data_IF_851668477620
#
_entry.id   IF_851668477620
#
_cell.length_a   1.000
_cell.length_b   1.000
_cell.length_c   1.000
_cell.angle_alpha   90.00
_cell.angle_beta   90.00
_cell.angle_gamma   90.00
#
_symmetry.space_group_name_H-M   'P 1'
#
loop_
_entity.id
_entity.type
_entity.pdbx_description
1 polymer ?
#
# COMPACT_ATOMS: atom_id res chain seq x y z
N UNK A 1 16.75 2.00 70.00
CA UNK A 1 16.17 2.44 68.79
C UNK A 1 16.64 2.74 67.42
N UNK A 2 16.82 1.77 66.49
CA UNK A 2 17.54 1.86 65.66
C UNK A 2 17.00 3.06 64.95
N UNK A 3 18.02 4.11 63.73
CA UNK A 3 17.59 4.51 62.42
C UNK A 3 18.75 4.27 61.29
N UNK A 4 18.52 3.45 60.53
CA UNK A 4 18.30 2.91 59.55
C UNK A 4 18.56 3.55 58.38
N UNK A 5 20.07 3.75 58.25
CA UNK A 5 20.29 5.59 57.13
C UNK A 5 20.57 4.60 55.68
N UNK A 6 19.88 4.31 55.22
CA UNK A 6 19.27 3.69 54.07
C UNK A 6 20.15 4.43 52.71
N UNK A 7 21.12 4.62 52.55
CA UNK A 7 21.78 4.81 51.83
C UNK A 7 21.51 4.43 50.03
N UNK A 8 21.00 5.22 49.23
CA UNK A 8 20.84 4.69 48.44
C UNK A 8 21.84 4.56 47.29
N UNK A 9 22.22 3.45 46.48
CA UNK A 9 23.50 3.38 46.13
C UNK A 9 23.33 4.21 44.66
N UNK A 10 24.23 5.03 43.92
CA UNK A 10 24.18 5.85 42.74
C UNK A 10 23.35 4.67 41.71
N UNK A 11 23.34 4.84 40.50
CA UNK A 11 22.90 4.04 39.85
C UNK A 11 24.62 3.51 39.22
N UNK A 12 25.35 1.83 38.84
CA UNK A 12 26.43 2.08 37.92
C UNK A 12 26.53 2.68 36.98
N UNK A 13 27.41 3.07 36.81
CA UNK A 13 28.04 4.09 35.54
C UNK A 13 27.45 2.96 33.96
N UNK A 14 27.71 1.83 34.27
CA UNK A 14 27.37 1.04 33.06
C UNK A 14 25.62 0.66 32.93
N UNK A 15 25.17 0.52 34.03
CA UNK A 15 23.63 0.75 33.59
C UNK A 15 23.03 2.29 33.09
N UNK A 16 24.10 3.65 33.03
CA UNK A 16 23.36 4.75 32.71
C UNK A 16 24.21 4.48 31.08
N UNK A 17 25.70 4.02 30.54
CA UNK A 17 25.75 3.99 29.25
C UNK A 17 24.86 3.15 29.06
N UNK A 18 24.35 1.80 29.46
CA UNK A 18 23.38 1.22 28.51
C UNK A 18 21.99 1.75 28.29
N UNK A 19 21.61 2.74 29.18
CA UNK A 19 20.21 3.48 29.23
C UNK A 19 20.28 4.24 28.12
N UNK A 20 21.60 5.29 28.25
CA UNK A 20 21.81 6.23 27.01
C UNK A 20 21.64 5.49 25.19
N UNK A 21 22.61 4.59 25.46
CA UNK A 21 22.83 3.80 23.73
C UNK A 21 21.30 3.13 23.41
N UNK A 22 20.49 2.88 24.57
CA UNK A 22 19.11 2.26 24.67
C UNK A 22 17.95 3.01 23.91
N UNK A 23 18.33 4.70 24.20
CA UNK A 23 17.74 6.01 24.43
C UNK A 23 18.33 6.26 22.80
N UNK A 24 19.36 6.77 22.93
CA UNK A 24 20.05 6.78 21.13
C UNK A 24 19.22 6.08 20.41
N UNK A 25 19.55 4.58 20.46
CA UNK A 25 18.80 3.58 19.48
C UNK A 25 17.57 3.96 19.32
N UNK A 26 16.52 4.26 20.11
CA UNK A 26 15.14 4.61 19.97
C UNK A 26 14.79 5.46 19.25
N UNK A 27 15.53 6.98 19.60
CA UNK A 27 15.65 8.16 19.32
C UNK A 27 16.29 7.64 17.75
N UNK A 28 17.15 6.86 16.98
CA UNK A 28 17.64 7.29 16.05
C UNK A 28 16.32 6.02 15.06
N UNK A 29 15.69 5.55 15.72
CA UNK A 29 14.35 4.67 15.46
C UNK A 29 13.42 5.08 15.23
N UNK A 30 12.71 6.56 16.37
CA UNK A 30 11.71 7.00 15.58
C UNK A 30 11.95 8.07 14.75
N UNK A 31 13.16 8.60 14.90
CA UNK A 31 13.83 9.78 13.63
C UNK A 31 13.89 9.21 12.04
N UNK A 32 14.62 7.77 11.94
CA UNK A 32 13.90 7.19 10.95
C UNK A 32 12.59 6.86 10.62
N UNK A 33 11.29 6.55 11.31
CA UNK A 33 9.98 6.88 11.22
C UNK A 33 9.55 7.72 11.11
N UNK A 34 9.81 9.30 10.92
CA UNK A 34 9.62 10.41 10.48
C UNK A 34 9.73 10.83 9.10
N UNK A 35 10.95 10.14 8.25
CA UNK A 35 10.74 10.17 6.99
C UNK A 35 9.96 8.94 5.76
N UNK A 36 9.81 7.96 6.61
CA UNK A 36 8.72 7.21 6.23
C UNK A 36 7.35 7.78 6.65
N UNK A 37 6.45 7.06 5.85
CA UNK A 37 4.85 7.42 6.34
C UNK A 37 4.27 5.86 6.41
N UNK A 38 4.66 5.67 7.50
CA UNK A 38 4.24 4.22 7.68
C UNK A 38 2.66 4.40 7.96
N UNK A 39 2.15 5.15 8.34
CA UNK A 39 0.57 5.45 8.10
C UNK A 39 0.16 5.05 6.49
N UNK A 40 0.79 5.57 5.51
CA UNK A 40 0.45 5.71 4.23
C UNK A 40 0.50 3.52 4.12
N UNK A 41 1.61 3.10 4.54
CA UNK A 41 2.01 1.78 4.62
C UNK A 41 0.56 0.83 5.27
N UNK A 42 0.37 1.39 6.22
CA UNK A 42 -0.72 0.61 7.04
C UNK A 42 -2.10 0.94 6.43
N UNK A 43 -1.94 2.13 6.22
CA UNK A 43 -3.44 2.08 4.97
C UNK A 43 -3.50 1.48 3.35
N UNK A 44 -2.63 1.33 3.12
CA UNK A 44 -2.33 0.77 1.83
C UNK A 44 -2.73 -1.06 2.24
N UNK A 45 -1.99 -1.50 2.83
CA UNK A 45 -2.07 -2.59 3.92
C UNK A 45 -3.31 -3.15 4.43
N UNK A 46 -3.95 -2.34 4.87
CA UNK A 46 -5.70 -2.29 5.63
C UNK A 46 -6.15 -2.59 4.12
N UNK A 47 -6.33 -1.54 3.03
CA UNK A 47 -6.87 -1.33 2.21
C UNK A 47 -6.87 -3.35 1.06
N UNK A 48 -5.55 -3.28 0.76
CA UNK A 48 -5.18 -4.65 0.26
C UNK A 48 -6.08 -6.37 0.99
N UNK A 49 -6.04 -6.04 2.42
CA UNK A 49 -6.44 -7.43 3.15
C UNK A 49 -7.69 -7.12 2.92
N UNK A 50 -8.54 -6.18 2.85
CA UNK A 50 -10.27 -5.71 2.57
C UNK A 50 -10.20 -6.37 1.31
N UNK A 51 -9.93 -5.65 0.16
CA UNK A 51 -9.71 -6.41 -1.16
C UNK A 51 -9.66 -7.87 -1.56
N UNK A 52 -8.61 -8.30 -0.72
CA UNK A 52 -8.16 -9.68 -0.99
C UNK A 52 -9.33 -10.85 -0.14
N UNK A 53 -10.03 -10.62 0.91
CA UNK A 53 -10.81 -11.16 1.96
C UNK A 53 -12.11 -10.78 1.38
N UNK A 54 -12.62 -10.01 0.96
CA UNK A 54 -13.69 -10.00 -0.19
C UNK A 54 -14.08 -10.38 -1.74
N UNK A 55 -12.93 -11.25 -2.28
CA UNK A 55 -12.74 -12.13 -3.67
C UNK A 55 -13.62 -13.16 -3.36
N UNK A 56 -14.48 -13.76 -4.39
CA UNK A 56 -15.71 -14.41 -4.65
C UNK A 56 -14.82 -15.28 -5.96
N UNK A 57 -14.59 -16.69 -6.46
CA UNK A 57 -14.69 -17.83 -7.16
C UNK A 57 -15.90 -16.83 -8.13
N UNK A 58 -15.05 -17.18 -9.63
CA UNK A 58 -15.77 -15.97 -10.56
C UNK A 58 -17.07 -17.13 -11.12
N UNK A 59 -17.19 -18.28 -10.89
CA UNK A 59 -17.78 -19.25 -11.09
C UNK A 59 -19.34 -19.09 -10.14
N UNK A 60 -18.73 -18.75 -9.00
CA UNK A 60 -19.95 -18.47 -7.83
C UNK A 60 -21.12 -16.71 -8.33
N UNK A 61 -19.71 -16.16 -9.00
CA UNK A 61 -20.67 -14.83 -8.83
C UNK A 61 -21.59 -15.01 -9.56
N UNK A 62 -20.89 -15.41 -11.40
CA UNK A 62 -21.74 -15.89 -12.04
C UNK A 62 -23.20 -16.76 -12.05
N UNK A 63 -23.45 -17.16 -10.98
CA UNK A 63 -24.39 -18.60 -10.53
C UNK A 63 -25.27 -17.61 -9.71
N UNK A 64 -24.75 -16.68 -9.28
CA UNK A 64 -25.42 -15.66 -8.40
C UNK A 64 -26.63 -14.77 -8.79
N UNK A 65 -27.93 -14.91 -8.64
CA UNK A 65 -29.11 -14.53 -9.34
C UNK A 65 -29.30 -13.05 -9.26
N UNK A 66 -28.77 -12.69 -7.69
CA UNK A 66 -28.65 -11.23 -7.45
C UNK A 66 -27.26 -10.56 -8.24
N UNK A 67 -26.44 -11.44 -8.90
CA UNK A 67 -25.60 -10.17 -9.54
C UNK A 67 -26.12 -9.64 -10.84
N UNK A 68 -25.57 -7.95 -10.46
CA UNK A 68 -26.06 -7.28 -11.87
C UNK A 68 -25.45 -7.81 -12.87
N UNK A 69 -26.89 -7.87 -14.10
CA UNK A 69 -26.25 -8.52 -15.56
C UNK A 69 -25.30 -8.03 -16.26
N UNK A 70 -24.81 -7.27 -16.46
CA UNK A 70 -23.70 -6.56 -17.06
C UNK A 70 -22.55 -6.89 -16.15
N UNK A 71 -22.12 -6.95 -15.05
CA UNK A 71 -21.01 -7.59 -13.97
C UNK A 71 -21.12 -9.00 -14.65
N UNK A 72 -22.65 -9.95 -14.37
CA UNK A 72 -22.01 -11.97 -15.36
C UNK A 72 -21.77 -11.70 -16.40
N UNK A 73 -22.55 -10.47 -17.37
CA UNK A 73 -21.93 -11.13 -19.12
C UNK A 73 -20.44 -10.77 -18.55
N UNK A 74 -19.59 -9.36 -18.45
CA UNK A 74 -18.42 -9.58 -18.34
C UNK A 74 -17.36 -10.90 -17.66
N UNK A 75 -17.91 -11.18 -16.60
CA UNK A 75 -17.59 -12.00 -16.07
C UNK A 75 -17.23 -13.70 -16.21
N UNK A 76 -18.51 -13.93 -17.11
CA UNK A 76 -18.52 -14.97 -18.20
C UNK A 76 -17.84 -14.64 -19.57
N UNK A 77 -17.31 -13.51 -19.71
CA UNK A 77 -16.65 -13.32 -20.97
C UNK A 77 -15.14 -13.59 -20.37
N UNK A 78 -14.74 -12.98 -19.24
CA UNK A 78 -13.43 -13.97 -18.54
C UNK A 78 -13.14 -14.90 -18.72
N UNK A 79 -14.19 -16.06 -18.63
CA UNK A 79 -13.77 -17.34 -18.34
C UNK A 79 -14.15 -17.90 -19.64
N UNK A 80 -14.58 -17.10 -20.93
CA UNK A 80 -14.58 -17.95 -22.17
C UNK A 80 -12.91 -17.12 -23.12
N UNK A 81 -12.59 -16.10 -22.38
CA UNK A 81 -11.60 -15.84 -22.68
C UNK A 81 -9.92 -16.72 -22.69
N UNK A 82 -10.50 -16.75 -21.06
CA UNK A 82 -9.19 -18.02 -19.90
C UNK A 82 -9.51 -19.26 -20.98
N UNK A 83 -10.90 -20.12 -21.29
CA UNK A 83 -10.35 -21.28 -22.04
C UNK A 83 -10.44 -21.30 -23.63
N UNK A 84 -10.11 -19.84 -24.37
CA UNK A 84 -9.66 -19.88 -25.39
C UNK A 84 -8.11 -19.57 -25.09
N UNK A 85 -7.38 -18.75 -24.34
CA UNK A 85 -6.26 -19.45 -24.16
C UNK A 85 -5.57 -20.09 -23.83
N UNK A 86 -6.48 -21.54 -23.26
CA UNK A 86 -5.51 -22.59 -22.56
C UNK A 86 -6.19 -23.54 -23.63
N UNK A 87 -7.13 -23.69 -24.44
CA UNK A 87 -7.53 -24.86 -25.10
C UNK A 87 -7.22 -24.44 -26.82
N UNK A 88 -7.26 -22.92 -27.19
CA UNK A 88 -6.64 -22.73 -28.80
C UNK A 88 -5.07 -22.19 -28.66
N UNK A 89 -4.89 -21.56 -27.64
CA UNK A 89 -3.48 -21.04 -27.52
C UNK A 89 -2.68 -21.02 -27.24
N UNK A 90 -3.09 -22.82 -26.09
CA UNK A 90 -1.97 -23.46 -25.74
C UNK A 90 -1.07 -23.08 -24.25
N UNK A 91 -1.66 -21.46 -23.89
CA UNK A 91 -1.36 -20.91 -22.80
C UNK A 91 -1.42 -21.50 -21.35
N UNK A 92 -0.42 -21.61 -20.45
CA UNK A 92 -0.90 -22.09 -19.01
C UNK A 92 -1.27 -20.62 -18.40
N UNK A 93 -2.93 -20.79 -18.21
CA UNK A 93 -3.68 -20.07 -17.82
C UNK A 93 -3.85 -20.20 -15.95
N UNK A 94 -3.39 -21.28 -15.24
CA UNK A 94 -2.88 -21.21 -13.86
C UNK A 94 -4.16 -20.76 -13.39
N UNK A 95 -3.79 -19.42 -11.95
CA UNK A 95 -5.15 -19.43 -11.40
C UNK A 95 -5.61 -17.56 -11.37
N UNK A 96 -4.70 -17.10 -12.37
CA UNK A 96 -4.47 -15.70 -13.00
C UNK A 96 -6.39 -15.66 -13.20
N UNK A 97 -6.84 -14.47 -13.35
CA UNK A 97 -8.60 -14.15 -13.27
C UNK A 97 -9.28 -15.63 -12.99
N UNK A 98 -9.28 -15.56 -11.98
CA UNK A 98 -10.37 -16.77 -11.45
C UNK A 98 -11.15 -16.43 -10.36
N UNK A 99 -10.70 -14.85 -9.62
CA UNK A 99 -11.29 -14.50 -8.95
C UNK A 99 -11.78 -13.24 -8.72
N UNK A 100 -12.52 -12.72 -8.24
CA UNK A 100 -13.42 -11.54 -8.71
C UNK A 100 -13.95 -10.71 -6.77
N UNK A 101 -13.50 -9.30 -6.88
CA UNK A 101 -14.00 -8.51 -5.73
C UNK A 101 -14.45 -7.56 -6.42
N UNK A 102 -15.92 -6.89 -6.06
CA UNK A 102 -16.69 -5.73 -6.08
C UNK A 102 -16.10 -4.56 -5.54
N UNK A 103 -15.98 -3.64 -6.32
CA UNK A 103 -15.45 -2.48 -5.57
C UNK A 103 -16.54 -1.50 -5.27
N UNK A 104 -16.68 -0.98 -4.52
CA UNK A 104 -17.91 0.28 -4.59
C UNK A 104 -17.62 1.87 -5.22
N UNK A 105 -16.46 0.97 -6.26
CA UNK A 105 -15.78 2.89 -7.06
C UNK A 105 -14.97 2.04 -8.38
N UNK A 106 -15.02 2.82 -9.34
CA UNK A 106 -14.96 2.81 -10.55
C UNK A 106 -12.88 2.04 -10.90
N UNK A 107 -12.27 2.56 -9.75
CA UNK A 107 -11.36 2.26 -9.70
C UNK A 107 -10.07 1.66 -8.51
N UNK A 108 -9.21 0.94 -8.98
CA UNK A 108 -8.85 0.21 -6.94
C UNK A 108 -7.48 1.23 -6.97
N UNK A 109 -6.95 2.18 -7.50
CA UNK A 109 -6.63 3.32 -7.02
C UNK A 109 -6.12 4.09 -7.65
N UNK A 110 -5.70 5.27 -7.11
CA UNK A 110 -4.81 6.67 -8.04
C UNK A 110 -3.55 6.59 -7.82
N UNK A 111 -2.75 6.76 -8.87
CA UNK A 111 -1.56 6.92 -8.41
C UNK A 111 -1.12 8.46 -9.23
N UNK A 112 -0.68 8.89 -7.99
CA UNK A 112 0.22 10.29 -8.26
C UNK A 112 1.58 10.39 -8.46
N UNK A 113 1.90 11.42 -9.37
CA UNK A 113 3.46 11.73 -9.63
C UNK A 113 2.98 13.33 -9.89
N UNK A 114 4.50 13.30 -9.78
CA UNK A 114 4.82 14.80 -9.89
C UNK A 114 6.39 15.00 -10.33
N UNK A 115 6.38 16.55 -10.87
CA UNK A 115 7.80 16.97 -11.08
C UNK A 115 7.58 18.18 -10.99
N UNK A 116 9.20 19.38 -10.71
CA UNK A 116 9.71 20.48 -11.05
C UNK A 116 8.29 21.47 -12.58
N UNK A 117 8.30 22.72 -12.37
CA UNK A 117 7.87 22.92 -13.36
C UNK A 117 8.55 23.12 -14.71
N UNK A 118 9.96 23.09 -14.51
CA UNK A 118 11.13 23.86 -15.46
C UNK A 118 11.98 22.58 -15.56
N UNK A 119 11.54 21.45 -15.49
CA UNK A 119 12.50 19.97 -16.05
C UNK A 119 11.35 18.71 -15.86
N UNK A 120 11.79 17.90 -16.47
CA UNK A 120 11.53 16.73 -16.46
C UNK A 120 12.03 15.62 -15.25
N UNK A 121 11.81 15.88 -14.23
CA UNK A 121 12.71 15.01 -13.26
C UNK A 121 11.43 14.77 -12.32
N UNK A 122 11.26 13.37 -12.25
CA UNK A 122 10.27 13.05 -10.92
C UNK A 122 10.37 12.97 -9.57
N UNK A 123 9.42 13.20 -8.98
CA UNK A 123 9.58 13.91 -7.39
C UNK A 123 9.71 11.87 -6.96
N UNK A 124 10.21 11.59 -6.03
CA UNK A 124 10.93 10.40 -5.57
C UNK A 124 10.25 10.05 -3.82
N UNK A 125 9.48 9.27 -3.85
CA UNK A 125 9.14 8.55 -2.35
C UNK A 125 10.06 7.68 -2.45
N UNK A 126 10.78 7.24 -0.97
CA UNK A 126 11.61 6.39 -0.73
C UNK A 126 10.99 5.36 0.62
N UNK A 127 10.68 3.93 0.19
CA UNK A 127 10.46 2.95 0.86
C UNK A 127 11.51 1.86 1.37
N UNK A 128 11.45 1.14 2.77
CA UNK A 128 13.37 0.46 2.96
C UNK A 128 13.48 -0.73 2.33
N UNK A 129 12.25 -1.39 1.53
CA UNK A 129 12.16 -2.66 0.93
C UNK A 129 12.18 -1.94 -0.43
N UNK A 130 11.45 -1.16 -0.88
CA UNK A 130 11.26 -0.96 -2.54
C UNK A 130 12.67 -0.05 -3.13
N UNK A 131 13.14 1.10 -1.76
CA UNK A 131 13.54 1.86 -2.78
C UNK A 131 13.00 3.11 -2.92
N UNK A 132 13.48 3.87 -4.61
CA UNK A 132 12.99 5.31 -4.37
C UNK A 132 12.16 4.91 -5.79
N UNK A 133 10.95 4.93 -5.30
CA UNK A 133 9.34 4.78 -6.63
C UNK A 133 9.25 6.58 -7.23
N UNK A 134 9.25 6.76 -8.74
CA UNK A 134 8.88 7.97 -9.10
C UNK A 134 7.35 8.39 -9.56
N UNK A 135 6.37 7.37 -8.12
CA UNK A 135 4.87 7.69 -8.26
C UNK A 135 4.58 6.84 -6.64
N UNK A 136 3.10 7.38 -6.03
CA UNK A 136 2.71 7.07 -5.34
C UNK A 136 1.36 6.44 -5.37
N UNK A 137 0.88 5.19 -5.03
CA UNK A 137 -0.48 4.65 -5.08
C UNK A 137 -1.58 4.63 -4.01
N UNK A 138 -2.63 5.54 -4.26
CA UNK A 138 -3.68 5.88 -3.21
C UNK A 138 -4.78 4.94 -3.19
N UNK A 139 -5.07 3.78 -2.15
CA UNK A 139 -6.54 3.75 -2.58
C UNK A 139 -7.81 4.56 -1.99
N UNK A 140 -7.50 5.87 -1.41
CA UNK A 140 -8.68 6.62 -1.19
C UNK A 140 -8.16 7.71 -1.94
N UNK A 141 -9.31 8.19 -2.38
CA UNK A 141 -9.38 9.28 -3.20
C UNK A 141 -9.14 10.74 -2.55
N UNK A 142 -9.71 11.04 -1.27
CA UNK A 142 -9.49 12.11 -0.59
C UNK A 142 -7.52 11.98 -0.32
N UNK A 143 -6.85 10.87 0.40
CA UNK A 143 -5.42 10.50 0.55
C UNK A 143 -4.89 10.94 -1.14
N UNK A 144 -5.00 11.01 -2.07
CA UNK A 144 -4.62 11.23 -3.36
C UNK A 144 -4.68 12.69 -3.65
N UNK A 145 -5.58 13.43 -3.28
CA UNK A 145 -6.03 14.77 -3.30
C UNK A 145 -5.34 15.64 -2.35
N UNK A 146 -5.23 14.97 -1.20
CA UNK A 146 -4.25 15.27 -0.23
C UNK A 146 -2.94 15.64 -0.32
N UNK A 147 -2.52 14.95 -1.35
CA UNK A 147 -1.09 14.78 -1.41
C UNK A 147 -0.66 15.67 -2.77
N UNK A 148 -1.60 15.53 -3.55
CA UNK A 148 -1.59 16.56 -4.92
C UNK A 148 -1.63 17.80 -4.39
N UNK A 149 -2.30 18.17 -3.36
CA UNK A 149 -2.47 19.88 -2.89
C UNK A 149 -1.35 20.04 -2.11
N UNK A 150 -0.42 19.19 -1.63
CA UNK A 150 0.59 19.17 -0.75
C UNK A 150 1.90 19.93 -1.82
N UNK A 151 2.13 18.47 -3.06
CA UNK A 151 2.97 18.97 -4.10
C UNK A 151 2.66 20.10 -4.80
N UNK A 152 1.37 20.39 -4.90
CA UNK A 152 0.88 21.78 -5.61
C UNK A 152 1.66 23.16 -5.10
N UNK A 153 1.22 22.94 -3.80
CA UNK A 153 1.93 24.12 -2.57
C UNK A 153 3.59 24.02 -2.33
N UNK A 154 3.77 22.97 -2.80
CA UNK A 154 5.52 22.82 -2.93
C UNK A 154 6.27 23.48 -4.46
N UNK A 155 5.70 23.62 -5.23
CA UNK A 155 5.60 24.48 -6.56
C UNK A 155 5.49 23.11 -7.61
N UNK A 156 5.41 21.85 -6.95
CA UNK A 156 5.30 20.81 -8.46
C UNK A 156 3.95 20.85 -9.38
N UNK A 157 4.44 20.76 -10.51
CA UNK A 157 3.74 19.81 -11.33
C UNK A 157 2.69 18.55 -11.38
N UNK A 158 1.69 18.06 -11.13
CA UNK A 158 1.50 16.75 -10.82
C UNK A 158 0.19 16.51 -11.37
N UNK A 159 0.21 14.89 -11.47
CA UNK A 159 -0.09 14.50 -12.76
C UNK A 159 -1.34 13.18 -11.48
N UNK A 160 -2.30 12.94 -11.90
CA UNK A 160 -3.16 11.70 -11.02
C UNK A 160 -3.69 10.98 -12.15
N UNK A 161 -3.35 9.53 -11.80
CA UNK A 161 -4.23 8.74 -12.89
C UNK A 161 -5.08 7.17 -12.33
N UNK A 162 -6.06 7.02 -12.55
CA UNK A 162 -6.40 6.04 -11.87
C UNK A 162 -5.69 4.13 -12.46
N UNK A 163 -5.69 3.52 -11.47
CA UNK A 163 -4.86 2.62 -11.67
C UNK A 163 -5.77 1.47 -12.79
N UNK A 164 -5.02 1.07 -14.38
CA UNK A 164 -5.82 0.02 -14.85
C UNK A 164 -5.43 -1.28 -14.62
N UNK A 165 -4.27 -1.64 -14.03
CA UNK A 165 -3.65 -2.74 -13.60
C UNK A 165 -3.20 -2.55 -12.29
N UNK A 166 -2.91 -3.57 -10.68
CA UNK A 166 -2.77 -3.73 -9.87
C UNK A 166 -1.77 -4.67 -9.64
N UNK A 167 -0.37 -5.16 -9.46
CA UNK A 167 0.26 -6.09 -9.31
C UNK A 167 1.35 -5.49 -7.88
N UNK A 168 1.06 -6.61 -6.87
CA UNK A 168 1.92 -7.01 -5.75
C UNK A 168 3.69 -7.41 -5.93
N UNK A 169 4.26 -7.12 -7.21
CA UNK A 169 5.41 -7.64 -7.77
C UNK A 169 5.77 -9.51 -7.47
N UNK A 170 4.48 -9.98 -7.39
CA UNK A 170 4.79 -11.45 -7.51
C UNK A 170 5.00 -12.23 -6.10
N UNK A 171 3.42 -13.46 -5.77
CA UNK A 171 3.98 -14.40 -4.57
C UNK A 171 2.92 -15.63 -5.49
#
# INVERSE_FOLDING_TARGET
MPEHDARAEPPSVRRRWVRTVLALAALSLVASCIGCSPIYVVKAGIAEINILKARRPIHRVINDTLTDPDTRAKLSYVMEARRFAASKLGIEVGDSYTMFTQLDRDTLALVVSAAPKDRLSPVTWWFPIVGRVPYKGHFSEGDALDEVANLASEGYDTYVRPTAAFSTLGW
#
